data_IF_911602539384
#
_entry.id   IF_911602539384
#
_cell.length_a   1.000
_cell.length_b   1.000
_cell.length_c   1.000
_cell.angle_alpha   90.00
_cell.angle_beta   90.00
_cell.angle_gamma   90.00
#
_symmetry.space_group_name_H-M   'P 1'
#
loop_
_entity.id
_entity.type
_entity.pdbx_description
1 polymer ?
#
# COMPACT_ATOMS: atom_id res chain seq x y z
N UNK A 1 6.63 -53.39 26.25
CA UNK A 1 6.72 -51.98 25.83
C UNK A 1 6.36 -51.64 24.92
N UNK A 2 5.67 -51.63 24.09
CA UNK A 2 4.93 -51.16 22.91
C UNK A 2 3.87 -50.12 23.72
N UNK A 3 3.53 -49.77 24.77
CA UNK A 3 3.02 -48.91 25.54
C UNK A 3 4.07 -47.58 25.70
N UNK A 4 5.06 -48.22 26.48
CA UNK A 4 6.27 -46.98 26.51
C UNK A 4 6.61 -46.31 24.82
N UNK A 5 6.90 -47.09 23.83
CA UNK A 5 7.18 -46.31 22.72
C UNK A 5 5.84 -45.61 22.17
N UNK A 6 5.02 -45.90 21.95
CA UNK A 6 3.44 -45.08 22.08
C UNK A 6 3.43 -43.83 22.67
N UNK A 7 3.64 -44.04 23.75
CA UNK A 7 3.68 -43.13 24.10
C UNK A 7 4.82 -42.21 24.16
N UNK A 8 5.78 -42.22 23.94
CA UNK A 8 7.06 -42.07 23.72
C UNK A 8 6.53 -40.74 22.28
N UNK A 9 6.47 -41.63 21.22
CA UNK A 9 5.85 -41.43 19.68
C UNK A 9 4.84 -40.18 19.91
N UNK A 10 3.51 -40.48 20.64
CA UNK A 10 2.78 -38.95 20.99
C UNK A 10 3.09 -38.41 21.94
N UNK A 11 4.16 -38.23 22.34
CA UNK A 11 4.72 -36.96 23.38
C UNK A 11 5.75 -36.29 21.96
N UNK A 12 6.65 -37.27 21.20
CA UNK A 12 7.15 -36.82 20.04
C UNK A 12 6.53 -35.96 18.97
N UNK A 13 5.20 -36.19 19.12
CA UNK A 13 4.28 -35.49 18.00
C UNK A 13 3.82 -34.45 18.12
N UNK A 14 3.20 -34.13 19.77
CA UNK A 14 2.67 -33.08 20.36
C UNK A 14 4.23 -32.27 20.73
N UNK A 15 4.96 -32.68 20.43
CA UNK A 15 6.22 -31.67 20.80
C UNK A 15 6.35 -30.69 19.08
N UNK A 16 6.52 -31.88 18.24
CA UNK A 16 6.13 -31.33 16.74
C UNK A 16 5.42 -30.16 16.31
N UNK A 17 4.07 -30.68 17.02
CA UNK A 17 3.13 -29.38 16.75
C UNK A 17 2.74 -28.00 17.38
N UNK A 18 3.73 -28.18 18.62
CA UNK A 18 3.48 -27.16 19.88
C UNK A 18 4.82 -26.23 18.94
N UNK A 19 5.79 -26.78 18.25
CA UNK A 19 6.87 -26.29 17.93
C UNK A 19 6.63 -25.38 16.96
N UNK A 20 5.46 -25.77 15.93
CA UNK A 20 5.53 -25.93 14.22
C UNK A 20 4.27 -24.41 14.80
N UNK A 21 3.63 -25.07 16.02
CA UNK A 21 2.78 -23.62 16.32
C UNK A 21 3.29 -21.90 16.64
N UNK A 22 4.50 -22.65 17.42
CA UNK A 22 5.40 -21.74 18.16
C UNK A 22 6.35 -20.77 16.89
N UNK A 23 6.82 -21.53 15.96
CA UNK A 23 6.94 -20.61 14.53
C UNK A 23 6.25 -20.38 14.06
N UNK A 24 4.95 -20.50 13.42
CA UNK A 24 4.14 -19.59 13.18
C UNK A 24 3.60 -18.53 13.76
N UNK A 25 3.45 -18.47 15.30
CA UNK A 25 3.37 -17.49 15.98
C UNK A 25 4.57 -16.56 16.03
N UNK A 26 5.53 -17.23 15.82
CA UNK A 26 6.75 -16.26 15.73
C UNK A 26 7.11 -15.69 14.70
N UNK A 27 6.91 -16.40 13.21
CA UNK A 27 7.30 -15.85 12.39
C UNK A 27 5.65 -14.47 11.95
N UNK A 28 4.35 -14.38 12.77
CA UNK A 28 3.66 -13.60 12.37
C UNK A 28 3.86 -12.24 13.32
N UNK A 29 4.70 -12.89 14.41
CA UNK A 29 5.26 -11.59 15.61
C UNK A 29 6.04 -10.87 14.73
N UNK A 30 7.00 -11.66 14.01
CA UNK A 30 7.68 -10.50 13.25
C UNK A 30 7.51 -10.14 12.28
N UNK A 31 6.79 -11.29 11.39
CA UNK A 31 6.22 -10.19 10.19
C UNK A 31 4.88 -8.66 10.49
N UNK A 32 4.45 -9.15 11.92
CA UNK A 32 3.68 -7.92 12.01
C UNK A 32 4.61 -6.62 12.97
N UNK A 33 5.26 -7.58 13.43
CA UNK A 33 6.97 -6.42 14.04
C UNK A 33 8.05 -5.45 12.63
N UNK A 34 7.86 -6.26 11.91
CA UNK A 34 8.36 -5.92 10.54
C UNK A 34 7.74 -4.80 9.86
N UNK A 35 6.30 -4.90 9.97
CA UNK A 35 4.98 -4.07 10.05
C UNK A 35 4.92 -2.72 10.96
N UNK A 36 5.03 -2.49 12.11
CA UNK A 36 5.06 -2.45 13.19
C UNK A 36 6.28 -1.11 13.24
N UNK A 37 7.71 -1.33 13.44
CA UNK A 37 8.40 -0.99 13.17
C UNK A 37 8.68 0.65 12.30
N UNK A 38 7.57 0.23 11.22
CA UNK A 38 7.39 1.99 10.80
C UNK A 38 6.42 3.00 11.47
N UNK A 39 6.27 2.86 12.41
CA UNK A 39 5.93 4.03 13.86
C UNK A 39 6.74 4.80 13.59
N UNK A 40 6.53 5.48 12.16
CA UNK A 40 6.88 6.91 11.94
C UNK A 40 7.54 7.25 10.89
N UNK A 41 6.92 7.68 9.91
CA UNK A 41 7.65 8.86 9.22
C UNK A 41 6.67 10.14 8.40
N UNK A 42 5.65 10.60 8.91
CA UNK A 42 5.51 11.75 8.51
C UNK A 42 6.34 12.50 7.51
N UNK A 43 6.79 12.46 5.90
CA UNK A 43 7.40 12.67 5.05
C UNK A 43 6.66 13.83 4.14
N UNK A 44 6.99 15.01 5.18
CA UNK A 44 6.57 16.37 4.38
C UNK A 44 8.10 16.95 3.48
N UNK A 45 8.82 16.56 3.93
CA UNK A 45 10.18 16.78 3.40
C UNK A 45 11.01 15.66 2.73
N UNK A 46 9.83 14.65 1.83
CA UNK A 46 10.23 13.67 1.22
C UNK A 46 10.67 14.44 -0.84
N UNK A 47 11.47 14.23 -0.96
CA UNK A 47 11.99 14.36 -2.34
C UNK A 47 10.87 13.82 -3.07
N UNK A 48 10.20 15.24 -4.04
CA UNK A 48 9.20 14.88 -4.74
C UNK A 48 9.40 13.85 -6.02
N UNK A 49 10.77 14.25 -6.53
CA UNK A 49 11.42 14.05 -8.02
C UNK A 49 11.81 12.38 -7.64
N UNK A 50 11.85 11.47 -6.43
CA UNK A 50 11.60 10.33 -6.41
C UNK A 50 10.67 9.20 -6.39
N UNK A 51 9.39 10.82 -5.52
CA UNK A 51 7.72 10.00 -5.78
C UNK A 51 7.09 10.24 -7.35
N UNK A 52 7.60 11.68 -8.13
CA UNK A 52 7.10 11.10 -8.96
C UNK A 52 7.39 10.32 -10.06
N UNK A 53 8.92 9.99 -10.00
CA UNK A 53 9.43 8.22 -10.74
C UNK A 53 8.82 7.18 -10.23
N UNK A 54 8.70 7.02 -8.53
CA UNK A 54 8.02 6.02 -8.20
C UNK A 54 6.56 5.84 -9.36
N UNK A 55 5.27 6.69 -9.14
CA UNK A 55 4.45 6.79 -9.78
C UNK A 55 4.59 6.40 -11.44
N UNK A 56 5.32 7.15 -11.98
CA UNK A 56 5.69 6.77 -13.38
C UNK A 56 6.15 5.56 -13.58
N UNK A 57 6.98 4.86 -12.71
CA UNK A 57 7.29 3.78 -12.90
C UNK A 57 5.54 2.43 -12.50
N UNK A 58 4.95 2.95 -11.38
CA UNK A 58 3.59 2.51 -11.42
C UNK A 58 2.56 3.06 -12.70
N UNK A 59 2.88 3.92 -13.08
CA UNK A 59 1.70 3.85 -14.88
C UNK A 59 2.27 2.94 -15.54
N UNK A 60 3.33 3.20 -15.78
CA UNK A 60 4.36 2.20 -17.06
C UNK A 60 3.63 0.83 -16.65
N UNK A 61 4.07 0.29 -15.57
CA UNK A 61 3.34 -1.08 -15.48
C UNK A 61 1.97 -1.06 -15.39
N UNK A 62 0.99 -0.56 -15.61
CA UNK A 62 -0.53 -0.25 -15.67
C UNK A 62 -1.00 -0.06 -17.02
N UNK A 63 0.38 0.15 -18.43
CA UNK A 63 0.15 -0.25 -19.13
C UNK A 63 -0.44 1.49 -19.65
N UNK A 64 -0.02 2.12 -18.97
CA UNK A 64 -0.28 3.70 -19.30
C UNK A 64 1.19 4.71 -19.65
N UNK A 65 1.69 5.01 -20.65
CA UNK A 65 2.73 5.25 -21.54
C UNK A 65 3.38 6.39 -20.42
N UNK A 66 4.14 6.48 -19.27
CA UNK A 66 4.78 7.27 -18.46
C UNK A 66 4.88 8.93 -19.36
N UNK A 67 5.19 9.42 -20.42
CA UNK A 67 5.73 10.18 -21.47
C UNK A 67 4.14 10.54 -21.35
N UNK A 68 3.33 9.98 -21.50
CA UNK A 68 2.01 10.53 -21.86
C UNK A 68 1.18 11.33 -20.77
N UNK A 69 1.94 10.94 -19.48
CA UNK A 69 1.33 11.66 -18.13
C UNK A 69 2.78 13.16 -17.25
N UNK A 70 1.55 14.27 -17.53
CA UNK A 70 1.87 15.34 -17.38
C UNK A 70 1.68 15.47 -15.40
N UNK A 71 2.12 15.53 -14.88
CA UNK A 71 2.21 16.47 -13.09
C UNK A 71 1.72 17.59 -13.01
N UNK A 72 0.44 17.81 -12.43
CA UNK A 72 -0.51 19.26 -12.53
C UNK A 72 -0.43 19.78 -11.18
N UNK A 73 0.38 21.32 -10.86
CA UNK A 73 0.20 21.45 -9.82
C UNK A 73 1.30 21.19 -8.75
N UNK A 74 1.19 21.61 -7.64
CA UNK A 74 2.06 21.24 -6.43
C UNK A 74 0.87 20.07 -5.85
N UNK A 75 1.79 19.15 -5.25
CA UNK A 75 1.51 17.95 -4.83
C UNK A 75 1.10 18.23 -3.44
N UNK A 76 -0.32 17.84 -2.61
CA UNK A 76 -0.21 17.85 -1.84
C UNK A 76 0.13 16.58 -0.51
N UNK A 77 0.79 17.41 0.67
CA UNK A 77 0.98 16.29 1.72
C UNK A 77 -0.26 16.35 2.65
N UNK A 78 -0.58 14.88 3.02
CA UNK A 78 -1.74 14.20 3.89
C UNK A 78 -1.07 13.59 5.17
N UNK A 79 -1.02 14.92 6.25
CA UNK A 79 -0.42 14.46 7.45
C UNK A 79 -1.25 13.51 8.81
N UNK A 80 -2.08 12.24 8.28
CA UNK A 80 -3.11 11.79 8.68
C UNK A 80 -1.48 10.45 9.32
N UNK A 81 -2.37 9.33 10.05
CA UNK A 81 -1.44 8.59 11.16
C UNK A 81 -0.50 7.59 10.56
N UNK A 82 -0.62 7.98 8.95
CA UNK A 82 0.48 7.18 7.92
C UNK A 82 0.72 8.11 7.53
N UNK A 83 0.62 9.14 6.92
CA UNK A 83 0.58 10.67 6.26
C UNK A 83 1.30 9.94 4.48
N UNK A 84 0.83 10.96 3.61
CA UNK A 84 1.18 10.23 2.49
C UNK A 84 0.76 11.88 1.81
N UNK A 85 1.23 11.41 0.58
CA UNK A 85 1.64 12.48 -1.16
C UNK A 85 0.23 12.10 -2.03
N UNK A 86 -0.50 13.53 -2.51
CA UNK A 86 -1.60 13.04 -3.60
C UNK A 86 -1.03 13.77 -4.60
N UNK A 87 -1.17 13.57 -5.94
CA UNK A 87 -0.67 13.70 -7.23
C UNK A 87 -2.03 13.90 -8.05
N UNK A 88 -1.71 15.53 -8.58
CA UNK A 88 -3.01 15.38 -9.56
C UNK A 88 -2.32 14.92 -11.19
N UNK A 89 -2.93 14.17 -11.67
CA UNK A 89 -1.74 13.77 -13.16
C UNK A 89 -3.13 14.38 -13.97
N UNK A 90 -2.23 14.23 -15.53
CA UNK A 90 -3.04 14.90 -16.43
C UNK A 90 -2.24 13.95 -17.54
N UNK A 91 -2.85 13.53 -18.55
CA UNK A 91 -2.85 12.74 -19.59
C UNK A 91 -3.54 13.16 -20.96
N UNK A 92 -3.54 13.05 -22.23
CA UNK A 92 -4.34 13.24 -23.11
C UNK A 92 -5.18 12.69 -23.18
N UNK A 93 -5.95 11.62 -22.55
CA UNK A 93 -7.47 11.10 -22.84
C UNK A 93 -7.52 11.12 -21.67
N UNK A 94 -7.17 11.51 -20.24
CA UNK A 94 -7.88 11.52 -18.82
C UNK A 94 -7.20 12.40 -18.05
N UNK A 95 -7.68 12.63 -17.06
CA UNK A 95 -6.95 13.03 -15.48
C UNK A 95 -7.19 12.08 -14.24
N UNK A 96 -5.90 11.92 -13.52
CA UNK A 96 -5.83 11.38 -12.83
C UNK A 96 -5.52 11.55 -11.44
N UNK A 97 -5.97 10.32 -9.73
CA UNK A 97 -4.81 11.14 -8.85
C UNK A 97 -4.15 9.51 -8.47
N UNK A 98 -3.04 10.49 -7.92
CA UNK A 98 -2.25 9.30 -7.82
C UNK A 98 -2.01 9.51 -6.07
N UNK A 99 -2.12 8.77 -5.31
CA UNK A 99 -1.50 8.46 -3.61
C UNK A 99 -0.62 7.53 -3.67
N UNK A 100 0.84 8.62 -2.88
CA UNK A 100 1.70 7.59 -2.60
C UNK A 100 2.09 7.59 -0.64
N UNK A 101 2.30 6.74 -0.42
CA UNK A 101 2.25 6.51 1.36
C UNK A 101 4.41 7.30 1.22
N UNK A 102 4.69 7.45 3.08
CA UNK A 102 5.86 7.78 3.11
C UNK A 102 7.13 6.36 3.06
N UNK A 103 6.68 5.60 2.59
CA UNK A 103 7.37 4.07 1.97
C UNK A 103 7.72 4.26 0.45
N UNK A 104 7.20 5.17 -0.05
CA UNK A 104 7.30 5.15 -1.92
C UNK A 104 6.57 4.27 -2.51
N UNK A 105 4.86 3.73 -2.08
CA UNK A 105 4.20 2.85 -2.31
C UNK A 105 3.01 3.54 -2.73
N UNK A 106 2.68 3.45 -3.70
CA UNK A 106 1.92 3.86 -4.73
C UNK A 106 0.48 2.82 -3.89
N UNK A 107 -0.48 3.52 -3.33
CA UNK A 107 -1.46 3.32 -2.10
C UNK A 107 -3.22 3.46 -3.42
N UNK A 108 -3.07 4.61 -4.29
CA UNK A 108 -4.34 4.56 -4.96
C UNK A 108 -3.87 5.61 -6.05
N UNK A 109 -4.54 4.87 -7.16
CA UNK A 109 -4.55 5.31 -8.62
C UNK A 109 -5.62 5.63 -9.03
N UNK A 110 -6.32 6.46 -9.86
CA UNK A 110 -7.37 6.27 -9.97
C UNK A 110 -7.98 7.48 -11.55
N UNK A 111 -9.02 7.16 -11.95
CA UNK A 111 -9.07 8.51 -13.28
C UNK A 111 -10.57 9.33 -12.76
N UNK A 112 -9.86 10.53 -12.56
CA UNK A 112 -11.13 11.34 -12.11
C UNK A 112 -12.15 11.62 -13.56
N UNK A 113 -13.24 11.25 -13.03
CA UNK A 113 -14.64 11.25 -13.19
C UNK A 113 -15.15 13.08 -13.32
N UNK A 114 -14.95 13.62 -13.74
CA UNK A 114 -16.04 15.34 -13.13
C UNK A 114 -17.58 14.55 -13.28
N UNK A 115 -18.25 14.73 -12.38
CA UNK A 115 -19.48 14.48 -12.59
C UNK A 115 -20.25 15.42 -13.22
N UNK A 116 -20.98 15.71 -14.29
CA UNK A 116 -21.93 16.57 -14.58
C UNK A 116 -22.28 17.54 -13.70
N UNK A 117 -21.75 18.29 -13.69
CA UNK A 117 -22.80 19.36 -12.63
C UNK A 117 -23.67 20.23 -13.43
N UNK A 118 -24.94 19.76 -14.21
CA UNK A 118 -26.00 20.39 -14.51
C UNK A 118 -26.64 20.34 -13.31
N UNK A 119 -26.48 21.73 -13.42
CA UNK A 119 -27.53 22.39 -12.69
C UNK A 119 -29.15 22.28 -12.70
N UNK A 120 -30.04 21.16 -12.10
CA UNK A 120 -31.56 20.87 -12.36
C UNK A 120 -32.21 22.52 -12.61
N UNK A 121 -32.68 22.24 -14.25
CA UNK A 121 -33.87 23.28 -14.15
C UNK A 121 -35.18 23.27 -13.60
N UNK A 122 -35.06 23.90 -12.98
CA UNK A 122 -36.21 23.44 -12.50
C UNK A 122 -37.63 23.89 -13.51
N UNK A 123 -38.36 22.73 -13.27
CA UNK A 123 -39.67 22.56 -13.97
C UNK A 123 -40.82 23.30 -13.33
N UNK A 124 -41.07 24.34 -14.14
CA UNK A 124 -42.01 25.36 -13.82
C UNK A 124 -43.39 24.98 -14.27
#
# INVERSE_FOLDING_TARGET
>A
MISAILRRAIRLALMLVAAAIAFVVLFVAVAGIARYEQDGRHCPDAPLAELEAKILTFVNAHGIDPDEIEFIGMPRYHADTLGWWGFDLKSRKASYVATIDCEHRVTGFGKIQMFPLEPATPTQ
#
